data_IF_030864798503
#
_entry.id   IF_030864798503
#
_cell.length_a   1.000
_cell.length_b   1.000
_cell.length_c   1.000
_cell.angle_alpha   90.00
_cell.angle_beta   90.00
_cell.angle_gamma   90.00
#
_symmetry.space_group_name_H-M   'P 1'
#
loop_
_entity.id
_entity.type
_entity.pdbx_description
1 polymer ?
#
# COMPACT_ATOMS: atom_id res chain seq x y z
N UNK A 1 37.46 19.82 57.03
CA UNK A 1 36.37 21.08 56.34
C UNK A 1 36.40 20.16 54.91
N UNK A 2 35.70 19.05 54.57
CA UNK A 2 34.48 19.44 53.92
C UNK A 2 34.15 19.54 52.65
N UNK A 3 33.75 18.37 51.60
CA UNK A 3 32.97 18.23 50.35
C UNK A 3 33.61 18.79 48.99
N UNK A 4 33.40 17.72 47.99
CA UNK A 4 32.75 18.25 47.30
C UNK A 4 34.11 18.62 45.94
N UNK A 5 34.56 16.90 45.93
CA UNK A 5 35.33 16.60 45.02
C UNK A 5 34.80 15.65 43.75
N UNK A 6 33.47 15.00 43.99
CA UNK A 6 32.80 13.99 43.12
C UNK A 6 31.37 14.69 42.73
N UNK A 7 31.50 15.41 41.51
CA UNK A 7 30.39 16.13 40.71
C UNK A 7 31.32 16.06 39.36
N UNK A 8 31.58 15.44 37.97
CA UNK A 8 31.50 15.69 36.93
C UNK A 8 31.20 14.03 36.42
N UNK A 9 30.87 13.14 37.04
CA UNK A 9 30.78 11.54 36.25
C UNK A 9 29.26 11.07 36.65
N UNK A 10 28.54 12.18 37.06
CA UNK A 10 26.46 12.00 37.13
C UNK A 10 26.14 12.51 36.36
N UNK A 11 26.52 13.57 34.84
CA UNK A 11 25.87 14.68 33.92
C UNK A 11 25.86 14.11 32.82
N UNK A 12 26.61 12.67 32.06
CA UNK A 12 26.64 12.13 31.34
C UNK A 12 25.66 11.57 30.75
N UNK A 13 24.56 11.05 31.20
CA UNK A 13 23.92 9.62 31.26
C UNK A 13 22.30 10.30 30.93
N UNK A 14 22.14 11.24 30.53
CA UNK A 14 20.72 11.96 30.47
C UNK A 14 20.69 12.42 29.06
N UNK A 15 19.53 11.60 28.03
CA UNK A 15 19.34 12.01 27.67
C UNK A 15 19.96 12.31 25.52
N UNK A 16 20.66 10.74 25.16
CA UNK A 16 20.52 11.29 23.98
C UNK A 16 19.36 10.11 23.91
N UNK A 17 18.12 10.50 24.24
CA UNK A 17 16.76 10.19 23.44
C UNK A 17 16.68 10.71 21.97
N UNK A 18 17.13 10.09 21.37
CA UNK A 18 17.02 10.14 19.81
C UNK A 18 15.52 9.88 19.59
N UNK A 19 14.94 10.92 19.62
CA UNK A 19 13.40 10.17 18.34
C UNK A 19 13.70 9.33 17.93
N UNK A 20 13.24 8.07 17.76
CA UNK A 20 13.25 6.63 17.36
C UNK A 20 12.83 7.41 15.77
N UNK A 21 13.73 7.11 14.60
CA UNK A 21 12.50 7.31 13.34
C UNK A 21 11.75 6.11 13.10
N UNK A 22 10.29 6.98 12.60
CA UNK A 22 9.30 5.87 12.38
C UNK A 22 9.05 6.03 11.03
N UNK A 23 8.75 5.21 10.35
CA UNK A 23 8.27 4.50 8.60
C UNK A 23 6.93 3.72 8.75
N UNK A 24 6.05 3.70 7.75
CA UNK A 24 5.03 3.28 7.01
C UNK A 24 5.69 1.99 6.18
N UNK A 25 6.93 2.04 5.47
CA UNK A 25 7.45 0.78 4.85
C UNK A 25 8.00 -0.68 5.63
N UNK A 26 7.89 -1.59 5.14
CA UNK A 26 8.40 -2.81 5.64
C UNK A 26 9.18 -3.38 4.93
N UNK A 27 10.29 -3.68 4.84
CA UNK A 27 11.32 -4.90 4.50
C UNK A 27 12.58 -6.01 5.21
N UNK A 28 12.69 -6.75 4.47
CA UNK A 28 13.40 -7.85 5.04
C UNK A 28 14.86 -7.28 4.70
N UNK A 29 15.89 -7.88 5.63
CA UNK A 29 17.49 -7.78 5.70
C UNK A 29 17.93 -7.83 4.45
N UNK A 30 16.98 -9.04 3.31
CA UNK A 30 18.02 -9.26 2.77
C UNK A 30 17.19 -8.59 1.21
N UNK A 31 16.19 -7.71 1.20
CA UNK A 31 15.72 -7.06 0.09
C UNK A 31 16.51 -6.32 -0.61
N UNK A 32 16.93 -5.87 -0.47
CA UNK A 32 18.40 -4.96 -1.24
C UNK A 32 18.77 -6.25 -2.14
N UNK A 33 19.60 -7.17 -2.07
CA UNK A 33 20.39 -8.22 -2.40
C UNK A 33 19.29 -8.90 -3.39
N UNK A 34 18.36 -9.30 -2.99
CA UNK A 34 17.31 -9.91 -3.77
C UNK A 34 16.54 -9.34 -4.55
N UNK A 35 16.22 -7.35 -4.73
CA UNK A 35 15.61 -6.96 -5.81
C UNK A 35 16.73 -6.40 -6.74
N UNK A 36 17.84 -6.93 -6.87
CA UNK A 36 19.10 -6.40 -7.56
C UNK A 36 19.23 -7.68 -8.52
N UNK A 37 18.82 -8.86 -7.41
CA UNK A 37 19.33 -9.95 -8.49
C UNK A 37 17.95 -10.36 -9.53
N UNK A 38 17.05 -10.25 -9.08
CA UNK A 38 15.91 -10.79 -9.40
C UNK A 38 15.10 -9.59 -10.91
N UNK A 39 14.78 -9.60 -11.98
CA UNK A 39 14.61 -8.60 -12.97
C UNK A 39 12.79 -9.15 -13.10
N UNK A 40 12.36 -10.33 -13.20
CA UNK A 40 11.14 -10.17 -13.51
C UNK A 40 10.36 -10.16 -12.73
N UNK A 41 8.92 -9.58 -12.49
CA UNK A 41 7.91 -9.84 -11.23
C UNK A 41 6.44 -10.08 -12.07
N UNK A 42 5.67 -10.81 -11.53
CA UNK A 42 4.94 -10.94 -11.52
C UNK A 42 3.82 -9.93 -10.87
N UNK A 43 2.66 -8.93 -11.67
CA UNK A 43 1.95 -8.27 -11.12
C UNK A 43 0.58 -8.63 -11.25
N UNK A 44 0.14 -9.24 -9.47
CA UNK A 44 -1.27 -9.44 -9.73
C UNK A 44 -2.08 -8.99 -9.53
N UNK A 45 -3.60 -9.77 -10.06
CA UNK A 45 -4.39 -8.86 -10.16
C UNK A 45 -4.84 -8.25 -8.80
N UNK A 46 -4.91 -6.82 -8.91
CA UNK A 46 -5.39 -5.97 -6.99
C UNK A 46 -6.61 -6.17 -6.61
N UNK A 47 -6.48 -6.39 -5.49
CA UNK A 47 -7.58 -6.31 -4.21
C UNK A 47 -8.13 -4.93 -4.20
N UNK A 48 -9.35 -4.42 -4.97
CA UNK A 48 -9.79 -3.31 -5.21
C UNK A 48 -10.86 -3.31 -3.82
N UNK A 49 -11.67 -2.63 -3.13
CA UNK A 49 -12.15 -2.36 -2.34
C UNK A 49 -12.76 -0.73 -2.08
N UNK A 50 -14.20 -0.34 -2.85
CA UNK A 50 -14.61 0.62 -2.63
C UNK A 50 -16.10 0.99 -2.23
N UNK A 51 -15.96 1.84 -1.03
CA UNK A 51 -17.08 2.28 0.11
C UNK A 51 -17.77 3.45 -0.10
N UNK A 52 -19.18 3.55 -0.16
CA UNK A 52 -19.80 4.74 -0.51
C UNK A 52 -20.46 5.11 1.17
N UNK A 53 -20.34 6.47 1.22
CA UNK A 53 -20.84 6.52 2.99
C UNK A 53 -21.63 7.53 2.28
N UNK A 54 -23.33 7.41 3.04
CA UNK A 54 -24.14 8.22 3.05
C UNK A 54 -24.03 9.39 3.85
N UNK A 55 -24.97 9.83 4.42
CA UNK A 55 -25.43 11.09 5.34
C UNK A 55 -25.33 10.46 6.72
N UNK A 56 -25.78 9.25 7.04
CA UNK A 56 -25.93 8.94 8.22
C UNK A 56 -24.87 7.98 8.37
N UNK A 57 -23.75 7.88 7.86
CA UNK A 57 -22.50 6.88 7.78
C UNK A 57 -22.57 5.76 7.86
N UNK A 58 -23.70 4.68 6.46
CA UNK A 58 -24.05 3.37 6.30
C UNK A 58 -23.05 3.15 5.18
N UNK A 59 -21.96 2.19 5.11
CA UNK A 59 -21.61 2.06 3.80
C UNK A 59 -22.06 0.91 2.79
N UNK A 60 -22.09 1.46 1.82
CA UNK A 60 -22.71 0.74 0.49
C UNK A 60 -21.23 0.31 -0.24
N UNK A 61 -20.72 -0.92 -0.82
CA UNK A 61 -19.92 -1.35 -1.72
C UNK A 61 -20.09 -1.26 -2.83
N UNK A 62 -19.48 -0.68 -3.90
CA UNK A 62 -19.73 -0.29 -5.48
C UNK A 62 -18.57 -1.31 -6.13
N UNK A 63 -19.56 -2.50 -6.56
CA UNK A 63 -18.64 -3.42 -6.89
C UNK A 63 -18.50 -2.90 -8.21
N UNK A 64 -19.42 -2.40 -9.06
CA UNK A 64 -19.21 -1.72 -11.21
C UNK A 64 -17.90 -1.26 -10.56
N UNK A 65 -17.92 -0.51 -10.03
CA UNK A 65 -16.88 0.81 -9.75
C UNK A 65 -15.70 0.05 -9.70
N UNK A 66 -15.18 -0.83 -8.82
CA UNK A 66 -14.25 -1.54 -7.74
C UNK A 66 -13.36 -2.38 -9.43
N UNK A 67 -14.16 -3.08 -10.47
CA UNK A 67 -13.81 -3.41 -11.55
C UNK A 67 -13.22 -2.36 -12.68
N UNK A 68 -13.69 -1.70 -12.55
CA UNK A 68 -13.02 -0.50 -14.00
C UNK A 68 -12.09 -0.29 -13.50
N UNK A 69 -11.83 0.48 -11.54
CA UNK A 69 -10.61 0.81 -10.86
C UNK A 69 -9.60 -0.44 -10.71
N UNK A 70 -9.79 -1.49 -11.14
CA UNK A 70 -8.96 -2.94 -10.93
C UNK A 70 -8.07 -2.56 -12.37
N UNK A 71 -8.97 -2.39 -13.20
CA UNK A 71 -7.93 -2.23 -14.39
C UNK A 71 -7.32 -1.15 -14.82
N UNK A 72 -7.15 0.08 -14.29
CA UNK A 72 -6.91 1.32 -14.24
C UNK A 72 -5.55 0.99 -13.18
N UNK A 73 -5.48 0.50 -11.96
CA UNK A 73 -4.96 0.52 -10.79
C UNK A 73 -3.67 -0.54 -11.60
N UNK A 74 -3.90 -1.89 -12.37
CA UNK A 74 -3.27 -2.58 -12.70
C UNK A 74 -2.19 -1.70 -13.89
N UNK A 75 -2.71 -1.39 -15.11
CA UNK A 75 -1.75 -0.54 -15.51
C UNK A 75 -0.90 0.35 -15.38
N UNK A 76 -1.21 1.41 -14.38
CA UNK A 76 -0.61 2.39 -13.64
C UNK A 76 0.67 1.35 -12.87
N UNK A 77 0.29 0.51 -12.65
CA UNK A 77 0.94 -0.23 -11.64
C UNK A 77 2.71 -1.06 -12.17
N UNK A 78 1.79 -1.67 -13.21
CA UNK A 78 2.92 -1.96 -14.08
C UNK A 78 3.87 -0.96 -14.65
N UNK A 79 3.27 0.33 -15.30
CA UNK A 79 4.31 0.92 -15.94
C UNK A 79 4.79 1.39 -14.61
N UNK A 80 4.76 1.85 -13.47
CA UNK A 80 5.17 2.99 -12.54
C UNK A 80 6.87 1.21 -12.26
N UNK A 81 6.36 -0.12 -12.41
CA UNK A 81 7.23 -0.86 -11.77
C UNK A 81 8.30 -1.24 -12.84
N UNK A 82 7.85 -1.06 -14.71
CA UNK A 82 8.49 -0.73 -15.35
C UNK A 82 9.60 0.06 -15.63
N UNK A 83 9.37 1.67 -14.99
CA UNK A 83 9.94 2.20 -14.63
C UNK A 83 11.51 2.60 -13.67
N UNK A 84 10.62 1.26 -12.78
CA UNK A 84 11.85 1.00 -11.75
C UNK A 84 13.13 -0.13 -12.30
N UNK A 85 13.03 -0.35 -13.72
CA UNK A 85 13.69 -1.43 -14.23
C UNK A 85 13.25 -3.39 -14.36
N UNK A 86 12.18 -3.43 -13.89
CA UNK A 86 11.77 -4.71 -14.18
C UNK A 86 11.13 -4.92 -15.44
N UNK A 87 11.24 -6.37 -15.72
CA UNK A 87 10.70 -7.00 -16.74
C UNK A 87 9.23 -7.19 -15.81
N UNK A 88 8.30 -6.63 -16.23
CA UNK A 88 6.79 -6.81 -15.57
C UNK A 88 5.38 -7.93 -16.68
N UNK A 89 5.02 -9.85 -15.89
CA UNK A 89 4.64 -9.88 -16.19
C UNK A 89 3.07 -9.54 -15.48
N UNK A 90 1.96 -8.86 -16.59
CA UNK A 90 0.85 -8.75 -16.06
C UNK A 90 0.15 -10.23 -15.87
N UNK A 91 -0.57 -10.44 -14.91
CA UNK A 91 -1.61 -11.52 -14.59
C UNK A 91 -2.84 -10.75 -14.58
N UNK A 92 -4.15 -11.65 -15.21
CA UNK A 92 -5.59 -11.19 -15.29
C UNK A 92 -6.28 -12.47 -14.71
N UNK A 93 -7.24 -11.71 -13.98
CA UNK A 93 -8.41 -13.18 -13.72
C UNK A 93 -8.58 -13.85 -14.42
N UNK A 94 -9.17 -13.88 -15.88
CA UNK A 94 -9.37 -14.41 -16.49
C UNK A 94 -8.46 -15.78 -17.13
N UNK A 95 -7.11 -15.24 -16.78
CA UNK A 95 -6.25 -16.11 -17.35
C UNK A 95 -5.45 -16.59 -15.91
N UNK A 96 -6.01 -16.93 -14.69
CA UNK A 96 -5.83 -16.94 -13.21
C UNK A 96 -6.79 -18.30 -13.46
N UNK A 97 -8.28 -17.79 -14.13
CA UNK A 97 -8.84 -19.07 -14.16
C UNK A 97 -8.73 -20.29 -15.46
N UNK A 98 -8.24 -19.50 -16.56
CA UNK A 98 -8.05 -20.27 -17.57
C UNK A 98 -7.15 -21.20 -17.30
N UNK A 99 -5.74 -21.08 -16.73
CA UNK A 99 -5.02 -22.17 -16.08
C UNK A 99 -4.90 -22.46 -15.12
N UNK A 100 -6.55 -22.63 -14.86
CA UNK A 100 -6.53 -23.33 -13.13
C UNK A 100 -5.91 -23.02 -11.89
N UNK A 101 -4.96 -21.51 -11.97
CA UNK A 101 -4.50 -21.22 -10.72
C UNK A 101 -5.48 -20.48 -9.68
N UNK A 102 -7.18 -20.70 -9.88
CA UNK A 102 -7.98 -19.81 -8.76
C UNK A 102 -7.48 -20.34 -7.47
N UNK A 103 -7.65 -21.79 -7.24
CA UNK A 103 -7.23 -21.91 -5.73
C UNK A 103 -6.10 -22.16 -5.00
N UNK A 104 -5.11 -21.72 -6.09
CA UNK A 104 -3.58 -21.26 -5.34
C UNK A 104 -3.66 -19.79 -5.15
N UNK A 105 -4.30 -19.16 -6.15
CA UNK A 105 -4.43 -17.58 -6.07
C UNK A 105 -5.67 -17.32 -4.48
N UNK A 106 -6.47 -17.89 -4.35
CA UNK A 106 -7.51 -18.15 -3.01
C UNK A 106 -6.34 -17.90 -1.81
N UNK A 107 -5.57 -19.22 -2.17
CA UNK A 107 -4.48 -19.23 -0.52
C UNK A 107 -3.42 -18.54 -0.61
N UNK A 108 -3.50 -18.26 -1.85
CA UNK A 108 -1.96 -16.78 -1.69
C UNK A 108 -2.52 -15.55 -1.80
N UNK A 109 -3.61 -14.99 -1.49
CA UNK A 109 -4.09 -13.84 -1.49
C UNK A 109 -4.29 -14.29 0.23
N UNK A 110 -4.87 -14.87 1.03
CA UNK A 110 -5.56 -15.57 2.40
C UNK A 110 -3.97 -15.41 3.09
N UNK A 111 -3.05 -16.36 2.47
CA UNK A 111 -2.03 -15.92 3.36
C UNK A 111 -1.32 -14.34 3.59
N UNK A 112 -1.12 -13.60 2.26
CA UNK A 112 -0.93 -12.42 1.94
C UNK A 112 -1.92 -11.89 3.09
N UNK A 113 -3.37 -11.81 3.20
CA UNK A 113 -4.29 -11.07 3.79
C UNK A 113 -3.43 -11.06 5.46
N UNK A 114 -3.51 -12.57 5.74
CA UNK A 114 -2.99 -12.71 7.23
C UNK A 114 -1.67 -12.07 7.53
N UNK A 115 -0.55 -12.08 6.93
CA UNK A 115 1.00 -11.13 6.98
C UNK A 115 0.50 -9.58 6.90
N UNK A 116 -0.27 -9.12 5.68
CA UNK A 116 -0.44 -8.08 5.97
C UNK A 116 -1.30 -7.31 7.04
N UNK A 117 -2.05 -7.85 8.20
CA UNK A 117 -2.91 -7.65 9.26
C UNK A 117 -1.71 -7.19 9.87
N UNK A 118 -1.46 -8.34 10.44
CA UNK A 118 0.20 -8.42 10.83
C UNK A 118 1.08 -7.17 10.98
N UNK A 119 1.77 -6.95 9.29
CA UNK A 119 2.81 -5.96 9.09
C UNK A 119 2.35 -4.49 9.27
N UNK A 120 0.73 -4.49 9.33
CA UNK A 120 0.22 -3.16 9.72
C UNK A 120 -1.19 -3.18 10.45
N UNK A 121 -1.00 -3.68 11.65
CA UNK A 121 -1.40 -3.50 12.80
C UNK A 121 -1.26 -2.57 13.85
N UNK A 122 0.10 -1.97 13.29
CA UNK A 122 0.04 -0.59 13.52
C UNK A 122 1.00 -0.04 12.11
N UNK A 123 0.14 1.48 12.35
CA UNK A 123 1.02 1.77 10.48
C UNK A 123 2.43 2.10 10.75
N UNK A 124 3.00 3.44 12.04
CA UNK A 124 3.99 3.49 12.36
C UNK A 124 4.96 2.42 12.70
N UNK A 125 6.02 1.96 12.38
CA UNK A 125 6.98 1.20 13.59
C UNK A 125 8.37 2.07 13.04
N UNK A 126 9.68 2.14 14.51
CA UNK A 126 11.07 2.69 14.30
C UNK A 126 11.30 1.62 13.34
N UNK A 127 12.26 2.52 12.04
CA UNK A 127 12.96 1.63 11.56
C UNK A 127 13.57 0.27 11.89
N UNK A 128 14.23 0.30 12.45
CA UNK A 128 15.04 -0.88 12.85
C UNK A 128 14.25 -2.00 13.14
N UNK A 129 12.75 -2.27 13.74
CA UNK A 129 12.18 -3.09 13.55
C UNK A 129 11.66 -3.07 12.29
N UNK A 130 11.28 -2.15 11.04
CA UNK A 130 10.56 -1.69 10.49
C UNK A 130 11.39 -2.72 9.06
N UNK A 131 12.42 -2.79 9.24
CA UNK A 131 13.42 -3.13 8.21
C UNK A 131 14.31 -4.52 8.90
N UNK A 132 13.55 -5.50 9.59
CA UNK A 132 14.09 -6.32 9.90
C UNK A 132 12.85 -7.38 9.96
N UNK A 133 12.03 -7.07 9.15
CA UNK A 133 10.53 -8.20 9.14
C UNK A 133 10.79 -9.54 8.86
N UNK A 134 10.15 -10.47 9.02
CA UNK A 134 10.57 -12.33 8.68
C UNK A 134 9.06 -12.70 8.79
N UNK A 135 8.01 -12.06 8.13
CA UNK A 135 7.06 -12.59 7.29
C UNK A 135 6.95 -13.33 5.97
N UNK A 136 6.47 -14.41 6.18
CA UNK A 136 6.43 -15.21 5.13
C UNK A 136 5.17 -16.35 4.86
N UNK A 137 5.12 -16.03 3.77
CA UNK A 137 3.79 -16.50 3.02
C UNK A 137 3.42 -18.03 2.55
N UNK A 138 4.50 -18.51 2.81
CA UNK A 138 4.94 -20.11 2.61
C UNK A 138 4.43 -20.89 1.38
N UNK A 139 4.50 -22.11 1.04
CA UNK A 139 4.23 -22.36 0.51
C UNK A 139 3.00 -22.03 -0.74
N UNK A 140 2.05 -21.23 -0.43
CA UNK A 140 2.02 -20.78 -1.62
C UNK A 140 1.85 -19.97 -2.40
N UNK A 141 2.98 -19.01 -2.08
CA UNK A 141 4.08 -18.11 -2.61
C UNK A 141 4.70 -19.30 -3.54
N UNK A 142 5.52 -20.29 -2.67
CA UNK A 142 5.99 -20.45 -4.01
C UNK A 142 5.71 -21.41 -4.96
N UNK A 143 4.49 -22.53 -4.66
CA UNK A 143 3.74 -22.85 -5.56
C UNK A 143 3.15 -21.74 -6.66
N UNK A 144 2.93 -21.01 -6.31
CA UNK A 144 2.29 -19.70 -7.40
C UNK A 144 3.37 -19.32 -8.24
N UNK A 145 4.29 -18.52 -7.57
CA UNK A 145 5.34 -18.48 -8.07
C UNK A 145 6.01 -19.31 -9.24
N UNK A 146 6.33 -21.10 -8.75
CA UNK A 146 6.61 -21.58 -9.91
C UNK A 146 5.62 -22.31 -10.81
N UNK A 147 4.44 -22.13 -10.46
CA UNK A 147 3.25 -21.90 -11.94
C UNK A 147 3.57 -20.75 -13.02
N UNK A 148 3.59 -19.62 -12.61
CA UNK A 148 3.72 -18.57 -13.10
C UNK A 148 5.07 -18.18 -13.84
N UNK A 149 6.35 -18.53 -13.00
CA UNK A 149 7.37 -19.00 -13.93
C UNK A 149 8.38 -17.49 -13.52
N UNK A 150 8.19 -17.12 -11.76
CA UNK A 150 8.46 -15.90 -11.63
C UNK A 150 9.10 -16.09 -9.96
N UNK A 151 9.98 -15.23 -9.73
CA UNK A 151 10.82 -14.97 -8.54
C UNK A 151 10.03 -14.07 -7.84
N UNK A 152 9.76 -12.90 -8.00
CA UNK A 152 8.90 -11.84 -7.64
C UNK A 152 7.40 -12.18 -7.71
N UNK A 153 6.39 -11.46 -6.95
CA UNK A 153 4.94 -12.22 -7.11
C UNK A 153 5.02 -9.82 -6.52
N UNK A 154 4.06 -9.52 -7.24
CA UNK A 154 3.88 -8.10 -6.60
C UNK A 154 1.89 -8.05 -6.16
N UNK A 155 2.22 -7.52 -5.05
CA UNK A 155 0.48 -7.07 -4.74
C UNK A 155 0.38 -5.88 -4.38
N UNK A 156 -1.21 -5.28 -4.76
CA UNK A 156 -1.80 -4.40 -4.62
C UNK A 156 -3.15 -4.58 -4.12
N UNK A 157 -3.50 -3.73 -2.89
CA UNK A 157 -4.52 -3.87 -2.27
C UNK A 157 -4.49 -2.12 -2.17
N UNK A 158 -5.76 -1.84 -2.54
CA UNK A 158 -6.61 -0.70 -2.72
C UNK A 158 -8.16 -0.76 -1.98
N UNK A 159 -8.42 0.54 -1.27
CA UNK A 159 -9.48 0.53 -0.20
C UNK A 159 -9.43 1.98 -0.62
N UNK A 160 -10.91 2.19 -0.72
CA UNK A 160 -11.47 3.62 -0.81
C UNK A 160 -13.03 3.70 -0.25
N UNK A 161 -12.62 5.05 0.42
CA UNK A 161 -13.98 5.12 0.90
C UNK A 161 -14.54 6.92 0.30
N UNK A 162 -15.79 7.09 -0.12
CA UNK A 162 -16.68 7.98 -1.14
C UNK A 162 -17.58 8.45 -0.39
N UNK A 163 -17.25 9.94 -0.06
CA UNK A 163 -18.93 10.31 0.69
C UNK A 163 -19.68 10.80 -0.34
N UNK A 164 -21.35 10.62 -0.57
CA UNK A 164 -22.53 11.27 -0.77
C UNK A 164 -22.12 12.54 -1.16
N UNK A 165 -23.38 13.03 -1.93
CA UNK A 165 -23.15 14.38 -1.84
C UNK A 165 -24.07 14.96 -0.55
N UNK A 166 -24.88 14.16 -0.20
CA UNK A 166 -25.92 14.60 0.64
C UNK A 166 -24.97 14.65 2.20
N UNK A 167 -24.11 13.52 2.43
CA UNK A 167 -22.97 13.71 3.73
C UNK A 167 -22.07 14.54 3.26
N UNK A 168 -21.57 14.98 2.12
CA UNK A 168 -20.35 15.96 2.11
C UNK A 168 -21.19 17.73 2.54
N UNK A 169 -22.70 17.90 2.13
CA UNK A 169 -23.57 18.27 2.30
C UNK A 169 -23.68 19.19 3.66
N UNK A 170 -24.05 17.46 4.26
CA UNK A 170 -23.93 17.59 5.77
C UNK A 170 -22.81 18.39 6.80
N UNK A 171 -22.04 17.89 6.13
CA UNK A 171 -20.35 17.58 7.11
C UNK A 171 -19.74 20.10 6.76
N UNK A 172 -20.49 19.92 5.24
CA UNK A 172 -20.23 21.63 5.28
C UNK A 172 -20.96 22.14 6.34
N UNK A 173 -22.72 21.90 6.38
CA UNK A 173 -23.12 22.63 7.37
C UNK A 173 -22.47 22.94 8.44
N UNK A 174 -22.10 21.53 8.81
CA UNK A 174 -21.64 21.52 10.42
C UNK A 174 -21.01 21.96 10.61
N UNK A 175 -19.72 22.10 9.58
CA UNK A 175 -18.64 23.05 9.83
C UNK A 175 -19.16 24.66 9.98
N UNK A 176 -20.00 24.91 9.36
CA UNK A 176 -20.50 26.54 9.64
C UNK A 176 -21.22 26.75 11.04
N UNK A 177 -21.55 25.63 11.32
CA UNK A 177 -22.14 25.82 12.50
C UNK A 177 -21.44 25.83 13.74
N UNK A 178 -19.90 24.63 13.38
CA UNK A 178 -19.66 24.51 14.59
C UNK A 178 -18.54 25.93 14.72
N UNK A 179 -18.50 26.68 13.75
CA UNK A 179 -17.31 27.98 13.70
C UNK A 179 -16.37 27.23 13.67
N UNK A 180 -15.65 26.23 13.22
CA UNK A 180 -14.45 25.44 12.76
C UNK A 180 -13.41 25.50 12.05
N UNK A 181 -12.77 26.03 11.77
CA UNK A 181 -12.20 25.95 10.42
C UNK A 181 -11.26 23.85 10.49
N UNK A 182 -11.37 23.55 11.16
CA UNK A 182 -10.90 22.78 11.60
C UNK A 182 -11.87 21.70 10.75
N UNK A 183 -10.97 21.37 9.77
CA UNK A 183 -11.60 20.17 8.67
C UNK A 183 -12.37 19.07 9.04
N UNK A 184 -13.35 19.37 9.01
CA UNK A 184 -14.21 18.01 9.52
C UNK A 184 -13.76 16.67 8.59
N UNK A 185 -13.12 15.68 9.86
CA UNK A 185 -12.84 14.77 9.71
C UNK A 185 -14.31 13.49 8.99
N UNK A 186 -13.84 12.99 7.24
CA UNK A 186 -12.78 13.04 6.89
C UNK A 186 -13.49 13.29 5.38
N UNK A 187 -12.48 13.84 4.11
CA UNK A 187 -13.26 13.85 3.20
C UNK A 187 -13.10 12.25 2.69
N UNK A 188 -12.94 12.08 0.88
CA UNK A 188 -13.25 10.68 -0.01
C UNK A 188 -11.89 10.74 0.83
N UNK A 189 -11.31 9.22 1.49
CA UNK A 189 -10.40 8.56 1.85
C UNK A 189 -9.77 7.61 0.94
N UNK A 190 -8.19 7.23 0.41
CA UNK A 190 -7.83 6.41 -0.19
C UNK A 190 -6.41 5.74 0.73
N UNK A 191 -6.76 4.25 0.62
CA UNK A 191 -5.15 3.34 1.02
C UNK A 191 -5.00 2.70 -0.05
N UNK A 192 -3.73 2.66 -0.29
CA UNK A 192 -2.98 2.04 -1.19
C UNK A 192 -1.56 1.19 -0.63
N UNK A 193 -1.86 -0.23 -0.62
CA UNK A 193 -0.80 -1.01 -0.61
C UNK A 193 -0.05 -1.60 -1.26
N UNK A 194 1.87 -1.63 -1.36
CA UNK A 194 2.10 -2.33 -2.42
C UNK A 194 3.27 -3.03 -1.69
N UNK A 195 3.16 -4.52 -2.35
CA UNK A 195 3.99 -5.47 -1.49
C UNK A 195 4.76 -6.18 -2.78
N UNK A 196 6.16 -6.34 -2.23
CA UNK A 196 6.85 -6.90 -3.06
C UNK A 196 7.15 -8.59 -2.35
N UNK A 197 6.73 -9.80 -2.93
CA UNK A 197 7.60 -11.78 -2.24
C UNK A 197 7.98 -11.72 -3.15
N UNK A 198 9.08 -12.54 -2.62
CA UNK A 198 10.09 -13.49 -3.28
C UNK A 198 9.33 -15.14 -3.19
N UNK A 199 9.06 -15.47 -4.66
CA UNK A 199 8.33 -16.75 -5.10
C UNK A 199 9.18 -17.82 -4.53
N UNK A 200 10.29 -17.64 -4.56
CA UNK A 200 11.47 -19.18 -4.15
C UNK A 200 11.31 -19.55 -2.81
N UNK A 201 10.96 -18.53 -1.53
CA UNK A 201 11.04 -19.14 -0.55
C UNK A 201 9.50 -18.60 0.30
N UNK A 202 9.20 -17.96 -0.38
CA UNK A 202 7.53 -17.06 0.24
C UNK A 202 8.03 -15.93 1.27
N UNK A 203 9.34 -15.26 1.47
CA UNK A 203 9.46 -14.47 2.13
C UNK A 203 8.92 -12.78 1.42
N UNK A 204 7.91 -12.20 2.46
CA UNK A 204 7.55 -10.38 2.21
C UNK A 204 9.18 -9.63 2.17
N UNK A 205 9.71 -9.42 0.96
CA UNK A 205 10.47 -9.15 0.58
C UNK A 205 10.72 -7.28 1.61
N UNK A 206 9.32 -6.51 0.74
CA UNK A 206 9.41 -5.27 0.57
C UNK A 206 7.53 -4.79 0.26
N UNK A 207 7.48 -4.36 1.68
CA UNK A 207 5.67 -3.54 1.16
C UNK A 207 5.85 -2.17 2.04
N UNK A 208 4.94 -1.09 1.29
CA UNK A 208 4.49 0.17 2.09
C UNK A 208 3.45 0.52 1.53
N UNK A 209 2.73 1.19 2.33
CA UNK A 209 1.11 1.82 2.22
C UNK A 209 1.63 3.76 2.37
N UNK A 210 0.17 3.76 1.57
CA UNK A 210 0.23 5.31 1.34
C UNK A 210 -1.41 5.40 1.75
N UNK A 211 -1.80 6.68 2.70
CA UNK A 211 -3.12 7.20 2.79
C UNK A 211 -3.48 8.28 2.61
N UNK A 212 -4.61 8.95 1.84
CA UNK A 212 -4.78 10.18 1.04
C UNK A 212 -6.16 10.72 2.02
N UNK A 213 -6.66 11.93 2.13
CA UNK A 213 -7.81 12.45 2.38
C UNK A 213 -8.72 12.41 1.04
N UNK A 214 -8.22 12.05 -0.27
CA UNK A 214 -9.13 12.20 -1.13
C UNK A 214 -8.37 10.92 -1.85
N UNK A 215 -9.92 10.33 -2.41
CA UNK A 215 -10.02 9.48 -2.86
C UNK A 215 -9.28 9.29 -4.73
N UNK A 216 -9.76 7.92 -4.90
CA UNK A 216 -9.46 8.27 -6.81
C UNK A 216 -10.39 8.43 -7.40
N UNK A 217 -11.77 8.46 -7.15
CA UNK A 217 -12.81 8.42 -7.83
C UNK A 217 -13.20 10.35 -8.08
N UNK A 218 -13.63 10.80 -9.08
CA UNK A 218 -14.05 11.91 -9.19
C UNK A 218 -15.81 11.69 -9.64
N UNK A 219 -16.27 12.50 -8.22
CA UNK A 219 -17.79 12.61 -9.24
C UNK A 219 -18.33 13.96 -9.70
N UNK A 220 -17.31 14.63 -10.32
CA UNK A 220 -17.76 16.04 -10.59
C UNK A 220 -17.55 16.10 -12.13
N UNK A 221 -16.99 14.95 -12.91
CA UNK A 221 -16.85 14.81 -13.97
C UNK A 221 -17.76 13.60 -14.63
N UNK A 222 -18.19 14.17 -15.65
CA UNK A 222 -19.63 13.27 -16.07
C UNK A 222 -18.92 12.32 -17.71
N UNK A 223 -17.95 12.72 -18.05
CA UNK A 223 -16.58 11.93 -18.76
C UNK A 223 -16.05 10.95 -18.28
N UNK A 224 -16.51 9.92 -18.61
CA UNK A 224 -15.42 8.50 -18.28
C UNK A 224 -13.85 8.72 -18.94
N UNK A 225 -13.77 8.86 -19.83
CA UNK A 225 -12.38 9.50 -20.23
C UNK A 225 -11.44 10.37 -20.17
N UNK A 226 -12.46 11.53 -19.27
CA UNK A 226 -11.82 12.30 -18.64
C UNK A 226 -11.74 12.17 -17.03
N UNK A 227 -12.40 11.58 -16.46
CA UNK A 227 -12.44 10.84 -15.06
C UNK A 227 -11.45 9.48 -15.11
N UNK A 228 -10.68 8.52 -15.57
CA UNK A 228 -10.07 7.86 -16.19
C UNK A 228 -8.71 8.31 -16.21
N UNK A 229 -8.11 9.90 -17.05
CA UNK A 229 -7.17 10.12 -16.59
C UNK A 229 -6.95 11.22 -15.51
N UNK A 230 -7.87 11.37 -14.67
CA UNK A 230 -7.81 11.89 -13.59
C UNK A 230 -6.95 11.03 -12.64
N UNK A 231 -7.98 9.95 -12.41
CA UNK A 231 -8.15 8.58 -11.63
C UNK A 231 -6.49 8.06 -11.87
N UNK A 232 -6.01 7.88 -12.82
CA UNK A 232 -4.57 7.38 -13.65
C UNK A 232 -3.97 8.51 -13.27
N UNK A 233 -3.71 10.01 -13.34
CA UNK A 233 -2.92 10.77 -12.80
C UNK A 233 -2.40 10.88 -11.25
N UNK A 234 -3.39 10.94 -10.70
CA UNK A 234 -4.07 10.73 -8.67
C UNK A 234 -3.15 9.25 -8.66
N UNK A 235 -3.35 7.98 -9.29
CA UNK A 235 -2.75 6.75 -8.90
C UNK A 235 -1.27 6.96 -9.29
N UNK A 236 -0.57 7.31 -10.37
CA UNK A 236 0.45 7.90 -10.91
C UNK A 236 1.43 8.68 -9.72
N UNK A 237 0.61 9.72 -9.00
CA UNK A 237 1.28 10.35 -7.99
C UNK A 237 1.65 9.52 -6.53
N UNK A 238 0.27 8.80 -6.37
CA UNK A 238 0.28 7.84 -4.87
C UNK A 238 1.64 7.10 -5.33
N UNK A 239 1.33 6.33 -6.86
CA UNK A 239 2.96 5.20 -7.02
C UNK A 239 4.32 5.90 -7.18
N UNK A 240 4.41 6.74 -7.26
CA UNK A 240 5.62 7.50 -7.09
C UNK A 240 5.87 7.74 -5.87
N UNK A 241 5.43 7.88 -4.63
CA UNK A 241 5.86 8.21 -3.39
C UNK A 241 5.88 6.54 -3.05
N UNK A 242 4.87 5.91 -3.23
CA UNK A 242 5.32 4.59 -2.64
C UNK A 242 5.93 3.74 -3.14
N UNK A 243 6.36 3.99 -4.19
CA UNK A 243 7.63 3.35 -5.04
C UNK A 243 8.70 3.84 -5.21
N UNK A 244 9.02 5.05 -4.49
CA UNK A 244 10.34 5.88 -4.56
C UNK A 244 11.87 5.05 -3.88
N UNK A 245 11.32 4.05 -3.11
CA UNK A 245 12.88 3.39 -2.48
C UNK A 245 13.13 2.11 -3.08
N UNK A 246 11.95 1.66 -3.70
CA UNK A 246 12.49 0.25 -4.90
C UNK A 246 13.43 1.17 -5.59
N UNK A 247 14.35 0.96 -6.17
CA UNK A 247 15.30 0.52 -7.58
C UNK A 247 15.65 1.60 -8.00
N UNK A 248 16.40 2.95 -8.10
CA UNK A 248 16.41 4.03 -8.61
C UNK A 248 17.37 3.43 -9.74
N UNK A 249 16.81 3.32 -11.37
CA UNK A 249 17.49 3.28 -12.50
C UNK A 249 17.44 5.11 -12.24
N UNK A 250 18.63 5.80 -11.43
CA UNK A 250 19.07 7.35 -12.25
C UNK A 250 20.90 6.45 -12.25
N UNK A 251 20.98 5.64 -13.20
CA UNK A 251 22.21 6.27 -13.91
C UNK A 251 22.41 6.93 -15.30
#
# INVERSE_FOLDING_TARGET
MRLLLILPFILVIITASGCAKVTKERHSPDFESKIKEYNDVVVLPPKVEVNMVDVVGKKKRMHDYEDHLENIIKEEVVKAVQDKGFRVKKLHRREIWEQQLSEDFGRLQQSFNAAKNKLYARVLWEEEKAFSITENLGLPAILFGGKTNSNLLLFVDYEGAIKTNGARARDFVISILANSSAAVEDADASFLLVAIVDATNGNILWSNIIYTAKSLYVSAINNFSSRDNVEAEKLRFLLSDILKQIRNNKN
#
